data_IF_122717520167
#
_entry.id   IF_122717520167
#
_cell.length_a   1.000
_cell.length_b   1.000
_cell.length_c   1.000
_cell.angle_alpha   90.00
_cell.angle_beta   90.00
_cell.angle_gamma   90.00
#
_symmetry.space_group_name_H-M   'P 1'
#
loop_
_entity.id
_entity.type
_entity.pdbx_description
1 polymer ?
#
# COMPACT_ATOMS: atom_id res chain seq x y z
N UNK A 1 -26.54 17.11 -25.29
CA UNK A 1 -26.34 15.33 -24.64
C UNK A 1 -25.42 15.99 -23.49
N UNK A 2 -25.57 15.71 -22.62
CA UNK A 2 -24.73 15.83 -21.22
C UNK A 2 -22.88 15.48 -21.43
N UNK A 3 -22.12 16.67 -21.31
CA UNK A 3 -20.90 15.90 -21.92
C UNK A 3 -20.32 15.35 -20.33
N UNK A 4 -20.18 13.93 -20.70
CA UNK A 4 -19.77 13.08 -19.59
C UNK A 4 -17.76 13.41 -19.22
N UNK A 5 -17.46 13.95 -17.80
CA UNK A 5 -16.42 14.41 -17.88
C UNK A 5 -15.69 13.37 -17.24
N UNK A 6 -14.30 13.12 -18.08
CA UNK A 6 -13.51 11.87 -17.60
C UNK A 6 -12.97 12.53 -16.88
N UNK A 7 -13.24 11.14 -15.50
CA UNK A 7 -12.65 10.77 -14.19
C UNK A 7 -11.52 11.28 -14.32
N UNK A 8 -10.69 12.28 -13.04
CA UNK A 8 -8.86 12.42 -12.66
C UNK A 8 -8.79 11.49 -11.68
N UNK A 9 -8.14 11.03 -12.18
CA UNK A 9 -7.23 10.55 -10.90
C UNK A 9 -7.09 10.84 -9.45
N UNK A 10 -7.38 10.32 -8.08
CA UNK A 10 -7.11 10.92 -6.75
C UNK A 10 -5.89 11.47 -6.91
N UNK A 11 -5.90 12.76 -6.26
CA UNK A 11 -4.43 13.13 -5.96
C UNK A 11 -3.43 12.39 -4.98
N UNK A 12 -2.14 11.86 -4.85
CA UNK A 12 -1.36 11.30 -4.02
C UNK A 12 -2.14 9.74 -4.53
N UNK A 13 -2.66 9.53 -5.78
CA UNK A 13 -2.49 8.09 -6.11
C UNK A 13 -1.96 7.90 -7.23
N UNK A 14 -1.08 6.66 -7.73
CA UNK A 14 -0.61 6.49 -8.55
C UNK A 14 -0.72 5.19 -8.99
N UNK A 15 -1.63 4.98 -10.62
CA UNK A 15 -1.95 3.64 -10.95
C UNK A 15 -0.63 2.82 -11.97
N UNK A 16 -0.14 1.77 -11.33
CA UNK A 16 1.15 0.99 -11.70
C UNK A 16 0.75 0.02 -13.07
N UNK A 17 1.65 0.33 -13.71
CA UNK A 17 0.93 -0.50 -15.35
C UNK A 17 2.12 -0.52 -15.91
N UNK A 18 2.21 -1.29 -17.30
CA UNK A 18 3.47 -1.24 -18.58
C UNK A 18 4.13 -1.75 -17.48
N UNK A 19 5.34 -0.58 -18.14
CA UNK A 19 6.73 -0.68 -17.39
C UNK A 19 7.31 -0.55 -16.30
N UNK A 20 6.86 0.25 -15.34
CA UNK A 20 6.79 0.09 -13.74
C UNK A 20 5.98 -0.96 -13.13
N UNK A 21 4.78 -1.29 -13.93
CA UNK A 21 4.53 -2.59 -13.20
C UNK A 21 5.79 -3.81 -13.29
N UNK A 22 6.62 -4.08 -14.79
CA UNK A 22 6.89 -4.91 -14.94
C UNK A 22 8.33 -4.70 -13.89
N UNK A 23 8.41 -3.54 -13.89
CA UNK A 23 9.62 -3.13 -12.96
C UNK A 23 9.53 -3.40 -11.56
N UNK A 24 8.59 -2.94 -11.03
CA UNK A 24 7.81 -3.15 -9.60
C UNK A 24 7.28 -5.32 -8.92
N UNK A 25 7.33 -5.68 -10.23
CA UNK A 25 7.38 -7.19 -10.47
C UNK A 25 8.55 -7.80 -10.10
N UNK A 26 9.67 -7.14 -11.04
CA UNK A 26 10.78 -7.59 -10.98
C UNK A 26 11.96 -7.40 -9.46
N UNK A 27 11.32 -6.63 -8.72
CA UNK A 27 11.56 -6.30 -7.24
C UNK A 27 10.99 -7.63 -6.16
N UNK A 28 9.94 -7.91 -6.83
CA UNK A 28 8.75 -8.57 -5.79
C UNK A 28 9.64 -9.86 -6.56
N UNK A 29 9.64 -10.71 -7.24
CA UNK A 29 10.43 -11.53 -7.43
C UNK A 29 11.92 -11.89 -6.18
N UNK A 30 12.87 -11.12 -6.98
CA UNK A 30 13.71 -11.53 -6.04
C UNK A 30 13.43 -11.16 -4.75
N UNK A 31 12.96 -10.48 -4.31
CA UNK A 31 12.06 -10.39 -2.84
C UNK A 31 11.97 -11.77 -2.28
N UNK A 32 11.04 -12.35 -3.13
CA UNK A 32 10.11 -13.78 -3.11
C UNK A 32 11.55 -15.13 -3.47
N UNK A 33 12.47 -14.70 -4.05
CA UNK A 33 13.80 -15.66 -4.00
C UNK A 33 14.34 -15.88 -2.96
N UNK A 34 14.96 -14.41 -2.24
CA UNK A 34 15.71 -14.23 -1.31
C UNK A 34 14.99 -14.89 0.12
N UNK A 35 13.71 -15.04 0.23
CA UNK A 35 12.87 -15.34 1.62
C UNK A 35 12.76 -16.47 1.46
N UNK A 36 12.67 -17.25 0.56
CA UNK A 36 12.75 -18.58 0.33
C UNK A 36 13.89 -19.69 1.00
N UNK A 37 14.82 -19.03 0.50
CA UNK A 37 16.22 -19.26 1.30
C UNK A 37 16.43 -19.51 2.57
N UNK A 38 15.94 -18.55 3.11
CA UNK A 38 15.93 -18.27 4.87
C UNK A 38 14.44 -18.66 5.52
N UNK A 39 14.33 -19.46 4.51
CA UNK A 39 12.59 -19.80 5.24
C UNK A 39 11.55 -19.08 5.84
N UNK A 40 11.44 -17.76 5.17
CA UNK A 40 10.60 -16.83 5.30
C UNK A 40 9.07 -17.02 4.81
N UNK A 41 8.41 -17.11 5.62
CA UNK A 41 7.13 -16.93 4.94
C UNK A 41 5.93 -16.12 4.58
N UNK A 42 5.47 -16.22 3.48
CA UNK A 42 4.46 -14.74 3.31
C UNK A 42 3.18 -14.51 3.91
N UNK A 43 3.08 -13.25 4.78
CA UNK A 43 2.05 -13.02 5.40
C UNK A 43 1.17 -11.72 4.46
N UNK A 44 0.22 -12.14 4.32
CA UNK A 44 -0.87 -11.12 3.88
C UNK A 44 -1.93 -10.57 5.10
N UNK A 45 -1.99 -9.26 5.29
CA UNK A 45 -2.90 -8.59 6.41
C UNK A 45 -3.98 -7.94 5.51
N UNK A 46 -5.09 -7.73 6.40
CA UNK A 46 -6.03 -6.67 5.59
C UNK A 46 -5.70 -5.23 5.60
N UNK A 47 -6.02 -4.63 4.23
CA UNK A 47 -5.65 -3.49 4.18
C UNK A 47 -5.79 -1.95 4.98
N UNK A 48 -7.41 -2.54 5.93
CA UNK A 48 -7.85 -1.95 6.59
C UNK A 48 -8.25 -2.81 8.57
N UNK A 49 -8.14 -1.85 9.31
CA UNK A 49 -8.18 -2.28 10.35
C UNK A 49 -8.52 -1.05 11.74
N UNK A 50 -8.82 -2.14 12.52
CA UNK A 50 -9.62 -1.04 13.90
C UNK A 50 -8.59 -0.06 14.19
N UNK A 51 -9.13 1.53 14.28
CA UNK A 51 -7.79 2.07 14.62
C UNK A 51 -7.08 2.00 15.86
N UNK A 52 -7.50 1.01 16.81
CA UNK A 52 -7.44 0.46 18.14
C UNK A 52 -5.83 0.20 17.92
N UNK A 53 -5.58 -0.43 16.96
CA UNK A 53 -4.54 -1.39 16.57
C UNK A 53 -3.33 -0.55 16.57
N UNK A 54 -3.66 0.54 15.77
CA UNK A 54 -2.21 1.78 15.65
C UNK A 54 -1.85 2.68 16.64
N UNK A 55 -3.52 3.19 17.23
CA UNK A 55 -3.47 4.31 18.39
C UNK A 55 -2.45 3.89 19.52
N UNK A 56 -2.74 2.34 20.01
CA UNK A 56 -2.13 1.72 21.07
C UNK A 56 -0.55 1.45 20.89
N UNK A 57 -0.19 1.77 19.95
CA UNK A 57 1.39 1.15 19.67
C UNK A 57 2.21 2.09 19.22
N UNK A 58 1.70 3.82 18.78
CA UNK A 58 2.09 4.67 18.11
C UNK A 58 1.94 5.81 19.08
N UNK A 59 0.80 5.77 19.71
CA UNK A 59 0.17 6.81 21.12
C UNK A 59 -0.82 7.68 19.55
N UNK A 60 -1.76 8.65 20.33
CA UNK A 60 -2.82 8.90 20.09
C UNK A 60 -2.38 10.59 19.20
N UNK A 61 -1.03 11.17 19.80
CA UNK A 61 -1.10 12.47 19.78
C UNK A 61 0.29 12.06 18.60
N UNK A 62 0.42 10.85 17.98
CA UNK A 62 1.64 10.83 16.62
C UNK A 62 0.90 11.49 15.51
N UNK A 63 1.77 12.00 14.73
CA UNK A 63 1.22 12.69 13.45
C UNK A 63 0.80 12.01 12.36
N UNK A 64 0.99 10.35 12.18
CA UNK A 64 0.56 9.03 11.34
C UNK A 64 -1.07 8.96 12.09
N UNK A 65 -1.31 9.06 13.42
CA UNK A 65 -2.96 8.52 13.95
C UNK A 65 -3.44 10.30 14.12
N UNK A 66 -3.22 11.15 14.34
CA UNK A 66 -3.88 12.07 14.38
C UNK A 66 -3.86 12.93 12.56
N UNK A 67 -3.45 12.87 11.55
CA UNK A 67 -3.63 13.69 10.64
C UNK A 67 -3.35 12.65 9.46
N UNK A 68 -2.74 11.46 9.45
CA UNK A 68 -2.21 10.35 8.29
C UNK A 68 -2.96 9.64 8.41
N UNK A 69 -3.84 8.96 9.24
CA UNK A 69 -4.33 7.76 9.18
C UNK A 69 -6.16 8.05 8.40
N UNK A 70 -6.45 7.40 6.96
CA UNK A 70 -7.60 7.40 6.60
C UNK A 70 -8.28 5.86 6.85
#
# INVERSE_FOLDING_TARGET
MARIQTPQRIRGTQDIFGEDQRRFAAVLEVFDRVRKLYCFQRLEIPIFEATGVFARSMGETSDVVSKEMY
#
